data_IF_566955655006
#
_entry.id   IF_566955655006
#
_cell.length_a   1.000
_cell.length_b   1.000
_cell.length_c   1.000
_cell.angle_alpha   90.00
_cell.angle_beta   90.00
_cell.angle_gamma   90.00
#
_symmetry.space_group_name_H-M   'P 1'
#
loop_
_entity.id
_entity.type
_entity.pdbx_description
1 polymer ?
#
# COMPACT_ATOMS: atom_id res chain seq x y z
N UNK A 1 19.30 16.42 54.62
CA UNK A 1 19.29 17.30 53.82
C UNK A 1 18.75 17.55 52.19
N UNK A 2 18.15 16.57 51.61
CA UNK A 2 18.50 16.80 49.59
C UNK A 2 18.12 17.95 49.37
N UNK A 3 19.14 18.67 48.25
CA UNK A 3 18.94 20.06 47.70
C UNK A 3 17.64 19.97 46.99
N UNK A 4 16.43 21.04 47.22
CA UNK A 4 15.32 21.02 46.36
C UNK A 4 15.16 20.90 44.81
N UNK A 5 16.54 20.69 44.49
CA UNK A 5 16.67 20.17 42.80
C UNK A 5 17.06 19.07 42.55
N UNK A 6 17.20 18.13 43.24
CA UNK A 6 17.70 16.92 42.68
C UNK A 6 16.30 16.12 42.49
N UNK A 7 15.68 16.12 43.54
CA UNK A 7 14.04 15.65 43.61
C UNK A 7 13.41 15.90 42.13
N UNK A 8 13.54 17.17 41.44
CA UNK A 8 13.32 17.77 40.22
C UNK A 8 13.57 17.42 38.78
N UNK A 9 15.36 16.86 39.06
CA UNK A 9 15.63 15.87 38.46
C UNK A 9 15.53 14.56 38.12
N UNK A 10 15.10 14.09 39.02
CA UNK A 10 14.65 12.58 39.06
C UNK A 10 13.40 12.70 38.29
N UNK A 11 12.16 13.11 38.92
CA UNK A 11 11.01 13.23 37.88
C UNK A 11 11.25 13.23 36.70
N UNK A 12 11.93 14.95 36.16
CA UNK A 12 12.23 14.74 34.88
C UNK A 12 12.81 13.68 34.29
N UNK A 13 13.67 13.16 34.97
CA UNK A 13 13.95 11.49 34.57
C UNK A 13 13.63 10.39 34.25
N UNK A 14 12.73 10.33 35.44
CA UNK A 14 11.66 9.20 35.07
C UNK A 14 10.51 9.47 34.29
N UNK A 15 9.95 10.88 33.66
CA UNK A 15 9.22 11.38 32.84
C UNK A 15 9.34 10.75 31.66
N UNK A 16 10.60 11.59 31.36
CA UNK A 16 11.60 11.31 29.61
C UNK A 16 11.93 9.92 29.75
N UNK A 17 11.96 8.90 30.58
CA UNK A 17 12.19 7.51 30.45
C UNK A 17 11.21 6.61 30.71
N UNK A 18 10.14 7.45 31.07
CA UNK A 18 8.69 6.80 30.84
C UNK A 18 8.17 7.25 29.08
N UNK A 19 8.52 8.17 28.73
CA UNK A 19 8.11 8.77 27.32
C UNK A 19 8.77 7.76 26.71
N UNK A 20 9.97 7.84 26.83
CA UNK A 20 10.68 6.69 25.52
C UNK A 20 10.62 5.38 25.68
N UNK A 21 9.95 5.05 26.96
CA UNK A 21 9.73 3.42 26.53
C UNK A 21 8.31 3.46 26.18
N UNK A 22 7.26 3.86 26.55
CA UNK A 22 6.10 4.32 25.45
C UNK A 22 6.47 4.27 24.34
N UNK A 23 7.19 5.05 23.74
CA UNK A 23 7.41 5.59 22.26
C UNK A 23 7.89 4.21 21.62
N UNK A 24 8.85 3.94 22.13
CA UNK A 24 9.63 2.70 21.99
C UNK A 24 8.55 0.94 21.78
N UNK A 25 8.03 0.90 22.74
CA UNK A 25 6.99 0.23 22.72
C UNK A 25 6.06 0.20 21.58
N UNK A 26 5.09 1.14 21.41
CA UNK A 26 4.35 2.15 20.26
C UNK A 26 4.73 1.53 18.89
N UNK A 27 6.00 1.81 18.45
CA UNK A 27 6.73 1.37 17.41
C UNK A 27 7.12 0.05 17.36
N UNK A 28 7.85 -0.57 18.32
CA UNK A 28 7.51 -1.76 18.43
C UNK A 28 6.16 -2.53 17.68
N UNK A 29 5.16 -2.25 19.01
CA UNK A 29 3.82 -3.14 18.45
C UNK A 29 3.32 -2.47 16.59
N UNK A 30 3.73 -1.65 16.41
CA UNK A 30 3.78 -1.18 14.85
C UNK A 30 4.18 -1.88 13.82
N UNK A 31 5.63 -2.07 14.38
CA UNK A 31 6.41 -3.28 13.36
C UNK A 31 5.81 -4.86 13.59
N UNK A 32 5.83 -5.35 15.33
CA UNK A 32 4.99 -6.45 15.00
C UNK A 32 3.65 -6.91 14.41
N UNK A 33 3.23 -5.76 14.40
CA UNK A 33 1.42 -5.76 13.53
C UNK A 33 1.93 -6.01 11.88
N UNK A 34 2.32 -5.23 11.56
CA UNK A 34 2.89 -4.71 9.95
C UNK A 34 3.22 -6.40 9.68
N UNK A 35 4.39 -6.95 10.69
CA UNK A 35 4.80 -8.21 10.33
C UNK A 35 3.67 -9.26 9.96
N UNK A 36 2.87 -9.53 11.16
CA UNK A 36 1.73 -10.20 11.20
C UNK A 36 1.02 -10.05 10.08
N UNK A 37 0.06 -9.14 9.71
CA UNK A 37 -0.56 -8.49 8.60
C UNK A 37 0.26 -9.43 7.39
N UNK A 38 1.47 -9.16 7.42
CA UNK A 38 2.21 -9.36 5.77
C UNK A 38 2.48 -10.93 5.84
N UNK A 39 2.73 -11.95 6.89
CA UNK A 39 2.66 -12.81 6.95
C UNK A 39 1.50 -13.53 6.54
N UNK A 40 0.53 -12.66 7.23
CA UNK A 40 -1.45 -13.24 7.33
C UNK A 40 -1.64 -13.10 5.25
N UNK A 41 -1.16 -11.63 5.01
CA UNK A 41 -1.28 -11.83 3.53
C UNK A 41 -0.63 -12.55 2.53
N UNK A 42 0.70 -13.10 2.91
CA UNK A 42 1.31 -13.77 2.37
C UNK A 42 1.04 -15.28 2.52
N UNK A 43 0.60 -16.02 3.11
CA UNK A 43 -0.32 -17.10 3.78
C UNK A 43 -1.55 -17.33 2.58
N UNK A 44 -2.42 -16.40 2.59
CA UNK A 44 -3.68 -16.04 2.39
C UNK A 44 -3.36 -16.35 0.53
N UNK A 45 -1.91 -15.25 0.40
CA UNK A 45 -2.11 -15.70 -1.04
C UNK A 45 -1.36 -17.00 -1.54
N UNK A 46 -0.59 -18.13 -0.93
CA UNK A 46 -0.51 -18.92 -0.91
C UNK A 46 -1.76 -20.00 -1.00
N UNK A 47 -2.29 -20.29 -0.24
CA UNK A 47 -3.70 -20.82 -0.32
C UNK A 47 -4.17 -20.72 -0.97
N UNK A 48 -4.56 -19.47 -2.05
CA UNK A 48 -5.26 -18.87 -2.65
C UNK A 48 -4.92 -19.46 -4.22
N UNK A 49 -3.56 -18.86 -4.54
CA UNK A 49 -2.64 -19.61 -5.76
C UNK A 49 -2.72 -21.15 -5.56
N UNK A 50 -2.60 -21.90 -4.71
CA UNK A 50 -2.86 -23.19 -4.23
C UNK A 50 -3.91 -23.37 -4.62
N UNK A 51 -5.25 -23.36 -4.49
CA UNK A 51 -6.21 -23.74 -4.50
C UNK A 51 -6.56 -23.21 -6.09
N UNK A 52 -5.94 -22.35 -6.94
CA UNK A 52 -6.61 -22.07 -8.10
C UNK A 52 -5.85 -23.09 -9.05
N UNK A 53 -4.71 -22.91 -8.26
CA UNK A 53 -3.84 -23.87 -9.45
C UNK A 53 -4.18 -25.66 -9.28
N UNK A 54 -4.54 -26.43 -8.37
CA UNK A 54 -5.65 -27.64 -8.11
C UNK A 54 -6.53 -27.59 -8.78
N UNK A 55 -7.32 -26.73 -9.07
CA UNK A 55 -9.07 -26.59 -8.93
C UNK A 55 -8.57 -26.33 -11.00
N UNK A 56 -7.87 -25.58 -11.45
CA UNK A 56 -7.09 -25.78 -12.85
C UNK A 56 -6.88 -27.15 -13.60
N UNK A 57 -6.09 -27.75 -12.87
CA UNK A 57 -5.24 -28.98 -12.90
C UNK A 57 -6.87 -30.20 -12.57
N UNK A 58 -7.76 -30.41 -11.85
CA UNK A 58 -8.25 -30.79 -11.54
C UNK A 58 -9.41 -30.88 -12.90
N UNK A 59 -9.97 -29.56 -13.25
CA UNK A 59 -10.56 -29.42 -14.87
C UNK A 59 -9.97 -30.08 -15.84
N UNK A 60 -8.59 -29.80 -15.83
CA UNK A 60 -7.36 -30.63 -16.84
C UNK A 60 -7.68 -32.24 -16.88
N UNK A 61 -7.66 -32.96 -15.56
CA UNK A 61 -7.34 -34.43 -15.74
C UNK A 61 -8.56 -35.09 -15.79
N UNK A 62 -9.67 -34.64 -14.95
CA UNK A 62 -11.12 -34.82 -14.84
C UNK A 62 -11.90 -35.62 -15.72
N UNK A 63 -12.59 -36.40 -16.18
CA UNK A 63 -13.23 -37.38 -17.47
C UNK A 63 -14.16 -36.07 -18.14
N UNK A 64 -13.24 -35.81 -19.07
CA UNK A 64 -14.47 -35.29 -19.94
C UNK A 64 -15.59 -35.79 -19.79
N UNK A 65 -16.47 -35.43 -19.01
CA UNK A 65 -17.89 -36.04 -19.09
C UNK A 65 -18.11 -35.80 -20.78
N UNK A 66 -18.39 -35.86 -21.70
CA UNK A 66 -18.74 -35.62 -23.00
C UNK A 66 -20.65 -35.31 -22.41
N UNK A 67 -21.12 -33.65 -22.63
CA UNK A 67 -22.23 -34.02 -23.26
C UNK A 67 -23.53 -34.14 -22.17
N UNK A 68 -24.10 -33.48 -20.83
CA UNK A 68 -25.38 -33.15 -20.76
C UNK A 68 -25.30 -32.15 -20.06
N UNK A 69 -26.31 -31.29 -20.86
CA UNK A 69 -27.07 -30.00 -19.86
C UNK A 69 -26.30 -28.68 -19.81
N UNK A 70 -26.20 -27.89 -20.30
CA UNK A 70 -25.66 -26.43 -20.39
C UNK A 70 -26.77 -25.92 -18.99
N UNK A 71 -26.09 -26.46 -17.64
CA UNK A 71 -26.32 -24.92 -16.67
C UNK A 71 -25.22 -24.05 -16.60
N UNK A 72 -25.75 -23.12 -17.35
CA UNK A 72 -24.98 -21.92 -17.09
C UNK A 72 -24.58 -21.17 -15.83
N UNK A 73 -23.56 -21.86 -14.98
CA UNK A 73 -23.28 -20.93 -13.94
C UNK A 73 -22.59 -19.42 -14.78
N UNK A 74 -23.47 -18.42 -14.33
CA UNK A 74 -22.74 -17.04 -14.47
C UNK A 74 -21.94 -17.16 -13.50
N UNK A 75 -21.05 -17.26 -13.93
CA UNK A 75 -19.25 -16.55 -13.52
C UNK A 75 -19.78 -15.16 -13.95
N UNK A 76 -20.03 -14.34 -13.14
CA UNK A 76 -20.27 -12.38 -13.14
C UNK A 76 -18.62 -12.42 -13.49
N UNK A 77 -18.18 -12.28 -15.04
CA UNK A 77 -16.71 -12.01 -15.43
C UNK A 77 -16.58 -11.47 -16.68
N UNK A 78 -16.45 -10.36 -16.16
CA UNK A 78 -16.14 -9.70 -17.67
C UNK A 78 -15.36 -10.09 -19.01
N UNK A 79 -15.92 -9.88 -20.22
CA UNK A 79 -15.82 -10.67 -21.12
C UNK A 79 -14.62 -9.93 -21.80
N UNK A 80 -13.62 -10.30 -22.62
CA UNK A 80 -12.64 -9.77 -24.08
C UNK A 80 -13.53 -10.35 -24.84
N UNK A 81 -13.62 -9.09 -26.44
CA UNK A 81 -13.65 -9.71 -27.39
C UNK A 81 -12.82 -8.84 -28.34
N UNK A 82 -11.80 -9.37 -29.07
CA UNK A 82 -11.25 -9.20 -30.48
C UNK A 82 -11.86 -10.14 -31.56
N UNK A 83 -12.05 -9.57 -32.64
CA UNK A 83 -10.50 -8.96 -33.76
C UNK A 83 -11.07 -7.89 -34.66
N UNK A 84 -9.91 -6.75 -34.79
CA UNK A 84 -9.83 -5.84 -36.00
C UNK A 84 -8.25 -5.62 -35.62
N UNK A 85 -7.34 -5.53 -36.50
CA UNK A 85 -6.32 -5.03 -36.93
C UNK A 85 -6.67 -3.88 -37.72
N UNK A 86 -6.06 -2.54 -37.14
CA UNK A 86 -6.60 -1.02 -37.36
C UNK A 86 -6.22 -0.04 -36.41
N UNK A 87 -5.20 0.56 -36.27
CA UNK A 87 -4.74 1.44 -35.38
C UNK A 87 -5.53 2.28 -34.70
N UNK A 88 -5.93 2.12 -33.42
CA UNK A 88 -6.73 3.57 -32.61
C UNK A 88 -7.08 2.68 -31.50
N UNK A 89 -6.75 2.75 -30.27
CA UNK A 89 -7.36 2.64 -29.36
C UNK A 89 -8.62 3.28 -29.14
N UNK A 90 -9.57 3.24 -29.55
CA UNK A 90 -10.86 3.47 -29.13
C UNK A 90 -11.74 2.97 -28.21
N UNK A 91 -11.94 3.25 -26.80
CA UNK A 91 -12.17 3.25 -25.66
C UNK A 91 -13.68 2.91 -26.04
N UNK A 92 -14.65 1.87 -25.94
CA UNK A 92 -16.05 2.21 -26.45
C UNK A 92 -16.65 3.21 -25.65
N UNK A 93 -17.48 4.27 -26.32
CA UNK A 93 -18.03 5.15 -25.20
C UNK A 93 -19.04 4.32 -24.62
N UNK A 94 -19.64 3.40 -24.24
CA UNK A 94 -20.38 3.00 -23.21
C UNK A 94 -19.38 2.15 -22.43
N UNK A 95 -18.07 2.35 -22.35
CA UNK A 95 -17.62 1.65 -20.96
C UNK A 95 -17.19 3.92 -20.53
N UNK A 96 -17.04 4.33 -21.25
CA UNK A 96 -16.74 5.75 -20.79
C UNK A 96 -18.19 6.43 -20.14
N UNK A 97 -19.33 5.55 -20.48
CA UNK A 97 -20.43 6.14 -20.07
C UNK A 97 -21.11 5.28 -19.12
N UNK A 98 -20.83 4.26 -18.24
CA UNK A 98 -21.14 3.15 -17.38
C UNK A 98 -21.09 4.07 -15.85
N UNK A 99 -22.00 3.84 -15.24
CA UNK A 99 -22.45 4.77 -14.02
C UNK A 99 -21.33 4.63 -12.92
N UNK A 100 -20.60 3.27 -13.01
CA UNK A 100 -19.73 2.68 -12.29
C UNK A 100 -17.98 3.38 -12.64
N UNK A 101 -18.26 4.37 -13.18
CA UNK A 101 -17.35 5.69 -13.38
C UNK A 101 -17.43 7.09 -13.08
N UNK A 102 -18.52 7.44 -12.88
CA UNK A 102 -19.05 8.77 -12.93
C UNK A 102 -18.69 8.80 -11.05
N UNK A 103 -18.23 9.02 -10.42
CA UNK A 103 -17.98 9.43 -9.24
C UNK A 103 -18.77 10.96 -8.58
N UNK A 104 -19.47 10.85 -7.79
CA UNK A 104 -20.25 12.27 -8.02
C UNK A 104 -19.10 12.71 -7.48
N UNK A 105 -19.32 14.30 -8.53
CA UNK A 105 -18.26 15.37 -8.05
C UNK A 105 -17.93 15.90 -6.76
N UNK A 106 -19.20 15.82 -6.07
CA UNK A 106 -18.24 15.89 -4.60
C UNK A 106 -17.72 15.05 -3.91
N UNK A 107 -17.39 13.71 -4.47
CA UNK A 107 -16.76 12.71 -3.97
C UNK A 107 -15.28 13.00 -4.40
N UNK A 108 -14.84 13.90 -5.40
CA UNK A 108 -12.92 13.79 -5.39
C UNK A 108 -12.03 14.49 -4.80
N UNK A 109 -12.28 14.35 -3.48
CA UNK A 109 -11.07 14.51 -2.17
C UNK A 109 -10.14 14.44 -3.33
N UNK A 110 -9.65 15.53 -3.50
CA UNK A 110 -8.52 16.25 -3.87
C UNK A 110 -7.62 15.73 -2.82
N UNK A 111 -6.53 15.20 -2.42
CA UNK A 111 -5.65 14.69 -2.20
C UNK A 111 -5.22 16.14 -1.87
N UNK A 112 -4.58 16.78 -0.65
CA UNK A 112 -3.93 17.81 -0.40
C UNK A 112 -2.75 17.80 -0.77
N UNK A 113 -2.34 17.71 -1.68
CA UNK A 113 -0.73 17.33 -1.25
C UNK A 113 0.01 18.20 -0.57
N UNK A 114 0.77 18.38 0.13
CA UNK A 114 1.61 19.47 1.36
C UNK A 114 2.73 19.56 0.57
N UNK A 115 3.03 20.42 -0.11
CA UNK A 115 4.36 20.16 -0.76
C UNK A 115 4.69 21.66 -1.94
N UNK A 116 3.66 22.41 -2.59
CA UNK A 116 3.69 23.39 -3.07
C UNK A 116 3.66 25.26 -2.75
N UNK A 117 3.54 25.17 -1.92
CA UNK A 117 2.72 26.94 -1.29
C UNK A 117 3.80 27.28 -0.05
N UNK A 118 5.23 26.85 0.02
CA UNK A 118 6.18 27.48 0.90
C UNK A 118 6.83 27.46 0.23
N UNK A 119 7.56 28.16 -1.06
CA UNK A 119 8.65 28.71 -1.08
C UNK A 119 8.62 30.10 -1.66
N UNK A 120 8.11 30.44 -1.06
CA UNK A 120 8.06 32.39 -0.83
C UNK A 120 7.56 33.09 0.34
N UNK A 121 8.75 33.57 1.44
CA UNK A 121 7.88 33.93 2.51
C UNK A 121 8.51 32.72 3.39
N UNK A 122 9.38 32.84 4.14
CA UNK A 122 10.32 34.50 4.28
C UNK A 122 11.84 33.87 5.15
N UNK A 123 12.70 34.90 4.50
CA UNK A 123 13.96 35.10 4.81
C UNK A 123 14.01 35.59 5.83
N UNK A 124 14.31 35.54 7.20
CA UNK A 124 15.29 36.33 8.14
C UNK A 124 14.61 35.65 9.93
N UNK A 125 15.55 34.99 10.40
CA UNK A 125 15.71 35.20 11.56
C UNK A 125 16.93 34.18 11.65
N UNK A 126 18.04 33.74 11.73
CA UNK A 126 19.01 33.28 12.32
C UNK A 126 18.98 33.06 13.65
N UNK A 127 18.55 31.91 14.62
CA UNK A 127 20.57 31.42 15.26
C UNK A 127 20.18 30.44 16.08
N UNK A 128 21.25 29.23 15.86
CA UNK A 128 21.48 28.52 16.99
C UNK A 128 20.75 27.01 17.04
N UNK A 129 20.95 25.79 16.37
CA UNK A 129 21.91 24.80 16.92
C UNK A 129 22.18 23.71 15.69
N UNK A 130 23.23 23.62 15.81
CA UNK A 130 23.95 22.47 15.06
C UNK A 130 23.79 21.14 15.14
N UNK A 131 23.38 20.23 14.27
CA UNK A 131 23.01 19.00 14.12
C UNK A 131 23.13 18.34 12.81
N UNK A 132 23.48 18.46 12.43
CA UNK A 132 23.94 18.00 10.95
C UNK A 132 24.59 16.09 11.32
N UNK A 133 23.48 15.43 10.60
CA UNK A 133 24.14 14.06 10.30
C UNK A 133 22.21 13.63 9.41
N UNK A 134 22.63 13.29 8.52
CA UNK A 134 22.05 11.64 7.77
C UNK A 134 20.48 11.69 7.61
N UNK A 135 20.28 12.72 6.24
CA UNK A 135 19.39 12.12 5.38
C UNK A 135 19.20 11.18 4.51
N UNK A 136 18.58 9.81 4.94
CA UNK A 136 19.24 8.84 4.71
C UNK A 136 17.69 8.94 3.59
N UNK A 137 17.75 9.65 1.77
CA UNK A 137 17.11 10.01 1.11
C UNK A 137 16.43 8.23 1.01
N UNK A 138 15.92 7.88 0.72
CA UNK A 138 15.40 6.52 0.50
C UNK A 138 15.79 6.16 -1.28
N UNK A 139 16.82 5.53 -1.02
CA UNK A 139 17.40 5.03 -2.19
C UNK A 139 15.98 3.80 -2.54
N UNK A 140 15.63 3.86 -3.62
CA UNK A 140 14.47 3.14 -4.22
C UNK A 140 15.95 2.07 -4.93
N UNK A 141 15.91 1.04 -4.56
CA UNK A 141 16.70 -0.33 -4.79
C UNK A 141 16.83 -0.55 -6.37
N UNK A 142 17.51 0.09 -7.33
CA UNK A 142 17.65 -0.20 -8.87
C UNK A 142 16.89 -1.72 -8.84
N UNK A 143 16.31 -1.70 -10.03
CA UNK A 143 15.78 -3.07 -10.07
C UNK A 143 16.32 -3.28 -11.04
N UNK A 144 17.29 -4.50 -11.76
CA UNK A 144 17.58 -4.73 -13.05
C UNK A 144 16.86 -5.11 -13.88
N UNK A 145 17.29 -4.46 -15.12
CA UNK A 145 16.94 -4.44 -16.51
C UNK A 145 16.41 -6.18 -17.08
N UNK A 146 15.63 -6.44 -17.59
CA UNK A 146 15.99 -7.90 -18.27
C UNK A 146 16.72 -7.67 -19.59
N UNK A 147 17.89 -8.31 -20.20
CA UNK A 147 18.36 -8.62 -21.04
C UNK A 147 17.46 -8.86 -22.34
N UNK A 148 17.08 -8.39 -23.35
CA UNK A 148 16.28 -8.73 -24.52
C UNK A 148 17.10 -9.61 -24.89
N UNK A 149 17.00 -11.38 -25.14
CA UNK A 149 16.95 -12.66 -26.05
C UNK A 149 16.56 -12.08 -27.39
#
# INVERSE_FOLDING_TARGET
MAAPGHDALLISLLAACTACIGYAVGRLHQWYRTGLDRDEAYRDGYETATRSVFSTAARLIGPRREARGTAAVRSATVAPAAPADGGRHLVPDELVQAATYRLAPDRVARAKVPGAASAAADDEAADAASGDDGQETTRLRSVPRPRSS
#
